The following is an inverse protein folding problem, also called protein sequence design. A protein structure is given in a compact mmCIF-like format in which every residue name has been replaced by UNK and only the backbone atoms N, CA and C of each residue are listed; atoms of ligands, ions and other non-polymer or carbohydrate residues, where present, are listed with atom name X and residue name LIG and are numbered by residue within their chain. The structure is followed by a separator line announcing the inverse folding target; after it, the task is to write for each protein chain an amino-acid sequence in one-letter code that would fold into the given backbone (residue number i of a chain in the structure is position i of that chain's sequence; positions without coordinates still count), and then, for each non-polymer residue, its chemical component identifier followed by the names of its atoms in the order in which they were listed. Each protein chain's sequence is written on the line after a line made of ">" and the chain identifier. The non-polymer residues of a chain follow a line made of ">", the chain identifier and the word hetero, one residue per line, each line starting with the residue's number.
data_IF_655989899479
#
_entry.id   IF_655989899479
#
_cell.length_a   1.000
_cell.length_b   1.000
_cell.length_c   1.000
_cell.angle_alpha   90.00
_cell.angle_beta   90.00
_cell.angle_gamma   90.00
#
_symmetry.space_group_name_H-M   'P 1'
#
loop_
_entity.id
_entity.type
_entity.pdbx_description
1 polymer ?
#
# COMPACT_ATOMS: atom_id res chain seq x y z
N UNK A 1 32.70 -31.85 55.57
CA UNK A 1 31.36 -32.52 55.60
C UNK A 1 30.30 -31.38 56.24
N UNK A 2 29.72 -30.15 55.32
CA UNK A 2 28.84 -29.18 55.59
C UNK A 2 27.86 -29.07 55.02
N UNK A 3 26.22 -29.68 54.67
CA UNK A 3 25.41 -29.68 53.89
C UNK A 3 24.84 -28.47 54.01
N UNK A 4 24.28 -28.06 52.65
CA UNK A 4 23.46 -26.36 52.61
C UNK A 4 22.43 -26.82 52.74
N UNK A 5 21.74 -25.55 53.06
CA UNK A 5 20.43 -25.55 53.45
C UNK A 5 19.70 -25.57 51.91
N UNK A 6 18.90 -26.24 51.67
CA UNK A 6 17.40 -26.45 51.26
C UNK A 6 16.82 -25.37 50.26
N UNK A 7 16.58 -25.84 49.36
CA UNK A 7 15.01 -25.28 48.06
C UNK A 7 14.40 -24.55 49.11
N UNK A 8 13.92 -23.31 48.13
CA UNK A 8 12.85 -22.64 48.34
C UNK A 8 12.57 -22.73 47.33
N UNK A 9 11.45 -23.49 46.28
CA UNK A 9 11.10 -22.86 45.02
C UNK A 9 10.12 -21.57 45.43
N UNK A 10 10.40 -20.12 44.77
CA UNK A 10 9.66 -19.26 44.50
C UNK A 10 8.42 -19.94 43.63
N UNK A 11 7.44 -19.50 43.34
CA UNK A 11 6.34 -19.54 42.44
C UNK A 11 6.47 -18.59 41.42
N UNK A 12 6.58 -19.02 39.96
CA UNK A 12 6.38 -18.33 39.06
C UNK A 12 5.28 -17.55 39.17
N UNK A 13 5.05 -16.86 39.62
CA UNK A 13 4.07 -15.47 39.15
C UNK A 13 5.07 -14.00 39.76
N UNK A 14 5.14 -13.68 38.89
CA UNK A 14 5.87 -11.65 38.69
C UNK A 14 6.30 -11.66 36.93
N UNK A 15 4.95 -11.85 36.53
CA UNK A 15 5.22 -10.99 35.02
C UNK A 15 4.62 -9.05 36.03
N UNK A 16 5.93 -8.84 36.38
CA UNK A 16 6.20 -7.62 36.42
C UNK A 16 7.04 -6.94 34.71
N UNK A 17 5.46 -6.47 34.81
CA UNK A 17 5.88 -5.45 33.25
C UNK A 17 7.10 -4.63 33.40
N UNK A 18 8.58 -5.36 32.76
CA UNK A 18 9.69 -4.57 32.53
C UNK A 18 9.11 -3.28 31.63
N UNK A 19 8.38 -2.13 32.19
CA UNK A 19 8.25 -0.75 31.45
C UNK A 19 9.65 -0.63 31.50
N UNK A 20 10.03 -0.77 29.63
CA UNK A 20 11.76 -0.55 29.84
C UNK A 20 11.69 0.73 29.41
N UNK A 21 12.50 1.67 30.04
CA UNK A 21 12.59 3.07 29.97
C UNK A 21 12.93 3.71 28.81
N UNK A 22 11.75 4.31 27.63
CA UNK A 22 12.30 4.96 26.20
C UNK A 22 13.15 5.86 26.15
N UNK A 23 14.17 5.67 26.44
CA UNK A 23 15.45 6.42 26.59
C UNK A 23 16.09 6.57 24.96
N UNK A 24 15.43 7.15 24.15
CA UNK A 24 16.22 7.37 22.93
C UNK A 24 17.00 6.85 21.84
N UNK A 25 16.52 5.43 20.90
CA UNK A 25 17.06 5.26 20.01
C UNK A 25 16.15 5.85 19.00
N UNK A 26 16.30 6.39 17.87
CA UNK A 26 15.43 6.46 17.07
C UNK A 26 15.55 5.10 15.93
N UNK A 27 14.47 4.29 16.70
CA UNK A 27 13.97 2.52 15.96
C UNK A 27 13.18 2.82 14.75
N UNK A 28 14.19 3.10 14.02
CA UNK A 28 14.26 2.73 12.35
C UNK A 28 12.56 1.30 12.35
N UNK A 29 11.76 1.67 11.93
CA UNK A 29 10.40 0.42 11.79
C UNK A 29 11.49 -0.22 10.74
N UNK A 30 11.33 -1.76 11.69
CA UNK A 30 11.80 -2.60 10.66
C UNK A 30 11.55 -2.68 9.29
N UNK A 31 12.36 -3.72 8.71
CA UNK A 31 12.99 -3.84 7.25
C UNK A 31 12.04 -5.34 6.79
N UNK A 32 11.45 -5.09 5.73
CA UNK A 32 10.20 -6.03 5.47
C UNK A 32 10.22 -6.42 4.34
N UNK A 33 10.09 -7.52 3.63
CA UNK A 33 10.16 -7.68 2.60
C UNK A 33 8.81 -7.97 1.57
N UNK A 34 8.59 -7.63 0.77
CA UNK A 34 7.41 -7.28 0.31
C UNK A 34 7.62 -7.86 -1.26
N UNK A 35 6.22 -8.96 -2.12
CA UNK A 35 6.18 -9.38 -3.08
C UNK A 35 5.09 -8.77 -3.96
N UNK A 36 5.52 -7.70 -4.54
CA UNK A 36 4.25 -7.28 -6.22
C UNK A 36 4.02 -8.12 -6.78
N UNK A 37 2.84 -8.63 -7.06
CA UNK A 37 2.48 -9.38 -7.87
C UNK A 37 1.59 -9.11 -9.24
N UNK A 38 1.44 -8.42 -9.84
CA UNK A 38 1.14 -7.97 -11.17
C UNK A 38 0.17 -9.09 -12.00
N UNK A 39 -1.01 -9.19 -11.61
CA UNK A 39 -1.82 -10.21 -12.25
C UNK A 39 -2.67 -9.85 -13.54
N UNK A 40 -2.87 -8.14 -13.84
CA UNK A 40 -3.73 -8.23 -14.54
C UNK A 40 -3.17 -7.85 -16.25
N UNK A 41 -3.76 -7.48 -17.06
CA UNK A 41 -3.08 -7.40 -18.37
C UNK A 41 -2.64 -6.04 -18.48
N UNK A 42 -2.87 -5.20 -17.71
CA UNK A 42 -2.06 -4.30 -17.57
C UNK A 42 -0.71 -3.42 -16.87
N UNK A 43 0.00 -2.74 -17.67
CA UNK A 43 0.85 -1.95 -16.48
C UNK A 43 0.42 -1.41 -14.80
N UNK A 44 0.95 -1.77 -14.05
CA UNK A 44 0.72 -1.14 -13.14
C UNK A 44 1.88 -0.35 -12.06
N UNK A 45 1.67 1.13 -12.35
CA UNK A 45 2.80 2.03 -11.45
C UNK A 45 2.31 2.04 -9.84
N UNK A 46 3.88 1.72 -9.01
CA UNK A 46 3.82 1.43 -8.27
C UNK A 46 3.80 2.52 -7.55
N UNK A 47 3.48 3.36 -6.34
CA UNK A 47 3.72 4.49 -5.21
C UNK A 47 3.48 4.48 -4.01
N UNK A 48 4.54 4.62 -3.35
CA UNK A 48 5.13 4.41 -2.39
C UNK A 48 4.42 5.63 -1.08
N UNK A 49 3.69 5.85 -0.71
CA UNK A 49 3.14 7.31 0.12
C UNK A 49 4.45 7.76 1.15
N UNK A 50 5.04 8.75 1.05
CA UNK A 50 5.61 9.13 2.04
C UNK A 50 4.98 10.06 3.36
N UNK A 51 5.88 10.17 4.31
CA UNK A 51 5.37 10.70 5.61
C UNK A 51 4.76 12.27 5.34
N UNK A 52 5.22 12.97 4.32
CA UNK A 52 4.45 13.89 4.21
C UNK A 52 2.70 13.75 3.14
N UNK A 53 2.36 12.38 3.00
CA UNK A 53 1.50 12.29 2.14
C UNK A 53 1.70 12.62 0.87
N UNK A 54 2.97 12.87 0.00
CA UNK A 54 3.05 12.79 -1.42
C UNK A 54 3.45 11.34 -1.87
N UNK A 55 3.09 11.10 -2.73
CA UNK A 55 3.61 10.17 -3.72
C UNK A 55 5.04 10.25 -4.66
N UNK A 56 5.80 9.11 -3.89
CA UNK A 56 7.09 8.81 -4.87
C UNK A 56 6.43 7.56 -5.27
N UNK A 57 6.89 7.86 -7.09
CA UNK A 57 7.12 7.10 -7.78
C UNK A 57 7.69 5.80 -7.63
N UNK A 58 8.17 4.57 -7.56
CA UNK A 58 8.80 3.28 -7.53
C UNK A 58 8.78 2.63 -8.67
N UNK A 59 8.37 2.97 -9.66
CA UNK A 59 8.42 2.25 -11.35
C UNK A 59 7.40 1.28 -11.72
N UNK A 60 7.49 0.94 -12.84
CA UNK A 60 6.31 0.16 -13.15
C UNK A 60 6.34 -1.47 -13.06
N UNK A 61 5.03 -1.70 -12.98
CA UNK A 61 5.61 -3.25 -12.88
C UNK A 61 4.64 -4.00 -14.05
N UNK A 62 5.23 -4.28 -15.35
CA UNK A 62 4.64 -5.27 -16.54
C UNK A 62 3.18 -6.14 -16.10
N UNK A 63 2.29 -6.18 -16.83
CA UNK A 63 1.58 -7.30 -16.94
C UNK A 63 2.11 -8.88 -16.92
N UNK A 64 1.70 -9.61 -15.79
CA UNK A 64 2.43 -10.85 -15.09
C UNK A 64 3.53 -11.07 -14.99
N UNK A 65 3.97 -9.86 -14.31
CA UNK A 65 5.63 -9.85 -13.88
C UNK A 65 5.40 -9.57 -12.16
N UNK A 66 6.12 -9.87 -11.43
CA UNK A 66 6.51 -9.53 -9.82
C UNK A 66 7.64 -8.97 -10.15
N UNK A 67 7.69 -8.05 -8.46
CA UNK A 67 8.63 -7.65 -7.76
C UNK A 67 9.16 -7.77 -6.71
N UNK A 68 10.19 -8.20 -6.09
CA UNK A 68 10.53 -7.97 -4.76
C UNK A 68 11.21 -6.49 -4.12
N UNK A 69 10.14 -6.61 -3.02
CA UNK A 69 10.84 -4.60 -2.39
C UNK A 69 11.25 -5.17 -1.41
N UNK A 70 12.39 -4.31 -0.72
CA UNK A 70 12.78 -4.37 0.58
C UNK A 70 11.90 -2.74 1.31
N UNK A 71 11.24 -2.65 2.16
CA UNK A 71 10.76 -1.84 2.35
C UNK A 71 10.32 -1.78 3.84
N UNK A 72 10.21 -0.81 4.56
CA UNK A 72 9.87 -0.87 6.18
C UNK A 72 8.31 -1.10 6.34
N UNK A 73 8.32 -1.68 7.77
CA UNK A 73 6.86 -1.83 8.60
C UNK A 73 6.35 -0.36 8.31
N UNK A 74 4.83 -0.21 8.22
CA UNK A 74 4.54 0.97 8.26
C UNK A 74 4.47 1.82 7.01
N UNK A 75 5.11 1.23 5.97
CA UNK A 75 4.61 2.03 4.70
C UNK A 75 3.73 1.60 4.25
N UNK A 76 2.97 2.70 3.50
CA UNK A 76 2.08 3.06 2.64
C UNK A 76 2.05 3.01 1.31
N UNK A 77 2.00 2.07 0.78
CA UNK A 77 1.53 1.51 -1.25
C UNK A 77 0.43 1.60 -1.56
N UNK A 78 0.75 2.47 -2.73
CA UNK A 78 -0.72 2.39 -3.85
C UNK A 78 -0.05 2.18 -5.25
N UNK A 79 -1.10 1.39 -5.72
CA UNK A 79 -1.29 0.75 -7.28
C UNK A 79 -2.15 1.34 -7.79
N UNK A 80 -1.39 1.79 -9.08
CA UNK A 80 -2.27 2.45 -10.56
C UNK A 80 -2.27 2.00 -11.63
N UNK A 81 -3.56 1.60 -12.25
CA UNK A 81 -3.63 1.13 -13.47
C UNK A 81 -2.91 2.01 -14.72
N UNK A 82 -1.96 1.85 -15.50
CA UNK A 82 -1.52 3.13 -16.04
C UNK A 82 -2.48 3.47 -17.70
N UNK A 83 -3.38 2.27 -17.91
CA UNK A 83 -4.41 2.51 -18.84
C UNK A 83 -5.70 3.39 -18.60
N UNK A 84 -6.07 3.66 -17.68
CA UNK A 84 -6.92 4.63 -16.93
C UNK A 84 -6.70 5.31 -15.78
N UNK A 85 -5.04 5.07 -15.37
CA UNK A 85 -5.28 5.82 -13.83
C UNK A 85 -5.96 5.29 -12.91
N UNK A 86 -6.84 3.84 -13.01
CA UNK A 86 -7.58 3.36 -12.02
C UNK A 86 -6.52 3.05 -10.59
N UNK A 87 -6.85 3.11 -9.23
CA UNK A 87 -6.40 2.65 -7.89
C UNK A 87 -6.86 1.28 -8.14
N UNK A 88 -5.72 0.28 -8.06
CA UNK A 88 -6.12 -1.23 -7.85
C UNK A 88 -6.06 -1.49 -6.05
N UNK A 89 -6.97 -3.08 -6.20
CA UNK A 89 -7.14 -3.63 -4.83
C UNK A 89 -5.98 -4.40 -5.06
N UNK A 90 -5.77 -4.90 -3.69
CA UNK A 90 -4.86 -6.25 -3.61
C UNK A 90 -5.41 -7.66 -2.85
N UNK A 91 -5.10 -8.29 -2.57
CA UNK A 91 -5.75 -9.41 -1.56
C UNK A 91 -5.66 -9.21 -0.16
N UNK A 92 -5.39 -7.96 0.31
CA UNK A 92 -5.54 -7.47 2.10
C UNK A 92 -6.63 -6.36 2.00
N UNK A 93 -6.84 -5.68 1.01
CA UNK A 93 -7.48 -4.53 1.24
C UNK A 93 -9.14 -5.15 0.66
N UNK A 94 -10.03 -4.89 1.45
CA UNK A 94 -11.17 -5.75 1.23
C UNK A 94 -12.30 -3.97 0.52
N UNK A 95 -12.96 -4.11 -0.59
CA UNK A 95 -13.45 -3.57 -0.89
C UNK A 95 -14.20 -2.14 -0.20
N UNK A 96 -14.44 -2.50 1.12
CA UNK A 96 -15.37 -1.61 2.10
C UNK A 96 -14.48 -1.48 3.06
N UNK A 97 -13.70 -1.27 3.18
CA UNK A 97 -12.00 -0.85 4.50
C UNK A 97 -12.16 0.73 3.34
N UNK A 98 -12.98 1.96 4.15
CA UNK A 98 -12.78 3.04 3.94
C UNK A 98 -11.24 3.64 3.93
N UNK A 99 -10.15 3.10 4.98
CA UNK A 99 -8.76 3.31 4.38
C UNK A 99 -8.32 2.54 3.09
N UNK A 100 -8.40 1.93 2.61
CA UNK A 100 -7.92 0.88 1.58
C UNK A 100 -6.74 1.07 0.44
N UNK A 101 -6.56 3.01 0.42
CA UNK A 101 -5.63 3.40 -0.16
C UNK A 101 -4.34 2.51 -0.23
N UNK A 102 -3.84 2.01 0.65
CA UNK A 102 -2.70 1.67 1.23
C UNK A 102 -2.42 0.33 1.75
N UNK A 103 -1.56 -0.44 1.18
CA UNK A 103 -0.91 -1.89 2.20
C UNK A 103 -0.16 -0.84 2.94
N UNK A 104 -0.01 -1.57 4.00
CA UNK A 104 0.85 -0.65 5.37
C UNK A 104 1.45 -2.11 5.34
N UNK A 105 2.59 -2.59 4.88
CA UNK A 105 3.48 -3.81 5.16
C UNK A 105 3.31 -4.58 7.17
N UNK A 106 3.16 -5.31 6.84
CA UNK A 106 2.84 -6.05 8.28
C UNK A 106 3.88 -7.02 8.92
N UNK A 107 4.08 -7.30 10.34
CA UNK A 107 4.86 -7.95 10.77
C UNK A 107 3.85 -9.22 11.24
N UNK A 108 4.75 -10.28 11.11
CA UNK A 108 3.99 -11.59 11.68
C UNK A 108 4.02 -11.42 13.21
N UNK A 109 2.25 -11.76 13.90
CA UNK A 109 2.30 -11.21 15.03
C UNK A 109 3.43 -11.86 16.29
N UNK A 110 4.19 -12.64 16.09
CA UNK A 110 5.26 -13.52 16.52
C UNK A 110 6.82 -12.95 16.22
N UNK A 111 6.86 -11.27 15.65
CA UNK A 111 8.18 -11.40 15.02
C UNK A 111 8.92 -10.62 16.08
N UNK A 112 10.15 -11.26 16.11
CA UNK A 112 11.27 -10.87 17.30
C UNK A 112 12.32 -9.72 16.64
N UNK A 113 12.43 -8.69 17.24
CA UNK A 113 13.60 -7.71 16.79
C UNK A 113 14.53 -8.29 16.28
N UNK A 114 15.35 -8.40 14.87
CA UNK A 114 16.55 -8.73 14.92
C UNK A 114 16.55 -10.34 14.14
N UNK A 115 15.05 -10.82 13.89
CA UNK A 115 14.88 -12.19 13.07
C UNK A 115 14.62 -11.74 11.78
N UNK A 116 14.93 -12.48 10.71
CA UNK A 116 14.55 -12.14 9.46
C UNK A 116 12.76 -12.75 9.33
N UNK A 117 12.03 -12.08 9.11
CA UNK A 117 10.20 -12.15 9.01
C UNK A 117 10.27 -13.45 7.86
N UNK A 118 9.60 -14.77 9.02
CA UNK A 118 9.34 -15.62 8.19
C UNK A 118 8.59 -15.73 7.27
N UNK A 119 7.28 -14.60 7.21
CA UNK A 119 6.26 -14.87 6.05
C UNK A 119 6.41 -13.04 5.32
N UNK A 120 6.25 -13.77 4.22
CA UNK A 120 6.66 -12.95 2.72
C UNK A 120 5.11 -12.09 2.57
N UNK A 121 4.95 -10.77 2.61
CA UNK A 121 3.94 -10.28 2.30
C UNK A 121 3.54 -10.30 0.68
N UNK A 122 3.02 -11.01 0.17
CA UNK A 122 2.33 -10.82 -1.25
C UNK A 122 1.36 -10.26 -1.47
N UNK A 123 1.50 -9.01 -2.07
CA UNK A 123 0.40 -8.32 -2.70
C UNK A 123 0.17 -8.73 -4.12
N UNK A 124 -0.91 -9.33 -4.38
CA UNK A 124 -1.58 -9.72 -5.96
C UNK A 124 -2.56 -8.27 -6.02
N UNK A 125 -1.85 -7.98 -7.20
CA UNK A 125 -3.04 -6.87 -7.66
C UNK A 125 -3.88 -7.30 -8.55
N UNK A 126 -5.56 -7.36 -8.30
CA UNK A 126 -6.62 -7.24 -8.75
C UNK A 126 -7.50 -5.89 -9.71
N UNK A 127 -7.99 -6.12 -10.92
CA UNK A 127 -9.15 -5.07 -10.49
C UNK A 127 -10.15 -4.93 -9.21
N UNK A 128 -10.72 -3.74 -8.99
CA UNK A 128 -12.05 -3.91 -8.42
C UNK A 128 -12.95 -5.04 -9.28
N UNK A 129 -13.41 -6.18 -8.43
CA UNK A 129 -14.60 -7.08 -9.35
C UNK A 129 -15.81 -6.61 -9.35
N UNK A 130 -15.85 -5.51 -7.89
CA UNK A 130 -17.42 -5.19 -7.40
C UNK A 130 -16.93 -3.56 -6.96
N UNK A 131 -17.86 -3.09 -8.57
CA UNK A 131 -17.60 -1.32 -8.28
C UNK A 131 -19.26 -1.11 -7.72
N UNK A 132 -19.62 0.21 -7.03
CA UNK A 132 -20.67 0.55 -7.26
C UNK A 132 -20.96 0.61 -7.97
N UNK A 133 -22.27 0.96 -8.76
CA UNK A 133 -23.36 0.93 -9.80
C UNK A 133 -22.98 2.52 -9.79
N UNK A 134 -22.89 3.99 -9.02
CA UNK A 134 -23.15 5.40 -8.54
C UNK A 134 -20.88 4.99 -9.30
N UNK A 135 -20.31 4.55 -9.17
CA UNK A 135 -19.14 4.66 -9.56
C UNK A 135 -18.25 4.01 -10.89
N UNK A 136 -18.93 2.96 -11.44
CA UNK A 136 -18.69 2.14 -13.15
C UNK A 136 -19.95 3.56 -13.51
N UNK A 137 -21.11 3.98 -13.64
CA UNK A 137 -21.45 5.07 -14.01
C UNK A 137 -20.74 6.22 -14.46
N UNK A 138 -20.02 6.74 -13.54
CA UNK A 138 -19.32 8.27 -12.86
C UNK A 138 -17.60 7.74 -13.80
N UNK A 139 -17.29 6.56 -13.82
CA UNK A 139 -15.86 6.23 -14.87
C UNK A 139 -16.74 5.77 -16.25
N UNK A 140 -18.02 5.41 -16.80
CA UNK A 140 -18.39 5.42 -18.03
C UNK A 140 -18.85 6.82 -18.88
N UNK A 141 -18.99 7.77 -17.84
CA UNK A 141 -19.56 8.98 -18.10
C UNK A 141 -18.52 9.74 -17.82
N UNK A 142 -17.32 10.07 -17.35
CA UNK A 142 -15.83 10.43 -17.71
C UNK A 142 -15.09 10.11 -18.95
N UNK A 143 -15.58 9.18 -19.46
CA UNK A 143 -14.86 8.70 -21.01
C UNK A 143 -15.19 9.82 -21.61
N UNK A 144 -16.96 10.17 -21.55
CA UNK A 144 -17.48 11.15 -22.75
C UNK A 144 -16.54 12.10 -23.21
N UNK A 145 -16.60 12.57 -24.58
CA UNK A 145 -16.12 14.16 -24.73
C UNK A 145 -17.21 14.57 -24.59
N UNK A 146 -17.94 15.00 -24.18
CA UNK A 146 -19.04 15.86 -24.06
C UNK A 146 -19.54 16.06 -22.49
N UNK A 147 -18.68 15.43 -21.81
CA UNK A 147 -19.25 15.57 -20.31
C UNK A 147 -19.42 16.78 -19.93
N UNK A 148 -18.84 18.21 -20.18
CA UNK A 148 -19.47 19.33 -19.54
C UNK A 148 -20.78 19.66 -19.86
N UNK A 149 -21.47 19.22 -20.82
CA UNK A 149 -22.60 19.53 -21.61
C UNK A 149 -23.73 18.84 -21.09
N UNK A 150 -23.58 17.61 -20.45
CA UNK A 150 -24.51 16.41 -19.61
C UNK A 150 -25.30 17.74 -18.94
N UNK A 151 -26.84 17.56 -18.89
CA UNK A 151 -27.72 17.94 -17.93
C UNK A 151 -27.91 16.79 -16.89
N UNK A 152 -26.81 16.87 -15.67
CA UNK A 152 -26.40 16.15 -14.42
C UNK A 152 -27.22 16.92 -13.41
N UNK A 153 -27.71 16.68 -12.11
CA UNK A 153 -27.88 16.78 -10.93
C UNK A 153 -26.55 17.22 -10.24
N UNK A 154 -26.35 18.78 -9.67
CA UNK A 154 -25.18 19.23 -9.06
C UNK A 154 -24.28 18.73 -8.58
N UNK A 155 -24.62 17.33 -7.56
CA UNK A 155 -23.54 16.29 -6.72
C UNK A 155 -23.09 15.62 -8.36
N UNK A 156 -23.71 15.04 -8.55
CA UNK A 156 -23.27 13.90 -10.28
C UNK A 156 -21.97 14.79 -10.46
N UNK A 157 -22.75 15.86 -10.70
CA UNK A 157 -21.74 17.02 -11.26
C UNK A 157 -19.99 17.46 -11.14
N UNK A 158 -20.45 17.44 -9.85
CA UNK A 158 -19.22 17.32 -8.71
C UNK A 158 -18.16 16.34 -8.60
N UNK A 159 -19.39 15.14 -8.39
CA UNK A 159 -18.28 14.08 -8.01
C UNK A 159 -17.39 13.80 -9.58
N UNK A 160 -18.17 13.83 -10.32
CA UNK A 160 -17.71 13.19 -11.89
C UNK A 160 -16.27 14.60 -12.66
N UNK A 161 -16.74 15.61 -12.03
CA UNK A 161 -15.55 16.87 -11.74
C UNK A 161 -14.30 16.34 -10.61
N UNK A 162 -14.78 15.75 -9.45
CA UNK A 162 -13.16 15.72 -9.04
C UNK A 162 -12.71 14.28 -9.22
N UNK A 163 -13.75 13.05 -9.83
CA UNK A 163 -12.69 11.87 -10.74
C UNK A 163 -12.29 12.25 -11.29
N UNK A 164 -12.83 12.99 -12.21
CA UNK A 164 -11.98 13.47 -13.65
C UNK A 164 -10.91 14.35 -13.49
N UNK A 165 -10.70 15.12 -12.58
CA UNK A 165 -9.44 15.84 -11.98
C UNK A 165 -8.72 15.27 -11.62
N UNK A 166 -8.76 14.23 -10.74
CA UNK A 166 -7.81 13.47 -9.64
C UNK A 166 -7.46 12.70 -10.83
N UNK A 167 -7.85 11.61 -12.06
CA UNK A 167 -7.87 10.84 -13.17
C UNK A 167 -6.79 11.67 -13.94
N UNK A 168 -6.90 12.67 -14.50
CA UNK A 168 -5.76 13.69 -15.08
C UNK A 168 -4.93 13.67 -14.71
N UNK A 169 -4.76 13.93 -12.56
CA UNK A 169 -3.59 14.68 -13.01
C UNK A 169 -2.65 13.57 -12.33
N UNK A 170 -3.22 12.03 -11.71
CA UNK A 170 -2.67 10.68 -12.17
C UNK A 170 -2.02 10.99 -13.35
N UNK A 171 -2.78 10.79 -14.45
CA UNK A 171 -2.03 10.28 -16.10
C UNK A 171 -1.14 11.01 -16.28
N UNK A 172 -0.76 12.96 -16.07
CA UNK A 172 -0.05 14.05 -15.94
C UNK A 172 1.09 13.47 -15.11
N UNK A 173 0.99 13.29 -13.77
CA UNK A 173 2.08 13.57 -13.14
C UNK A 173 2.79 11.49 -13.69
N UNK A 174 2.15 10.65 -13.98
CA UNK A 174 2.88 9.44 -14.31
C UNK A 174 3.45 9.46 -15.65
N UNK A 175 2.86 10.55 -16.61
CA UNK A 175 3.44 10.78 -17.80
C UNK A 175 4.64 11.69 -17.95
N UNK A 176 5.03 12.72 -17.12
CA UNK A 176 5.66 13.38 -16.41
C UNK A 176 7.30 12.34 -15.89
N UNK A 177 6.93 11.41 -15.00
CA UNK A 177 7.54 10.57 -14.21
C UNK A 177 8.50 9.70 -14.91
N UNK A 178 7.60 8.80 -16.35
CA UNK A 178 8.09 7.82 -16.92
C UNK A 178 9.13 9.21 -18.09
N UNK A 179 9.02 9.81 -18.48
CA UNK A 179 9.66 11.09 -19.49
C UNK A 179 10.76 11.11 -18.74
N UNK A 180 10.88 11.58 -17.20
CA UNK A 180 11.57 11.91 -16.53
C UNK A 180 13.07 10.37 -16.07
N UNK A 181 12.41 9.43 -16.26
CA UNK A 181 13.22 8.38 -16.51
C UNK A 181 14.10 8.39 -17.75
N UNK A 182 15.45 9.27 -17.41
CA UNK A 182 16.56 8.50 -18.45
C UNK A 182 16.50 6.92 -18.76
N UNK A 183 16.80 6.73 -19.95
CA UNK A 183 17.42 5.61 -20.37
C UNK A 183 18.71 5.34 -19.47
N UNK A 184 19.07 4.26 -18.68
CA UNK A 184 20.23 4.04 -18.41
C UNK A 184 21.13 3.91 -19.53
N UNK A 185 22.40 4.16 -19.20
CA UNK A 185 23.04 4.02 -20.80
C UNK A 185 23.52 1.99 -20.76
N UNK A 186 23.71 1.64 -21.84
CA UNK A 186 23.49 0.02 -21.93
C UNK A 186 24.67 -0.23 -21.71
#
# INVERSE_FOLDING_TARGET
>A
MSNPPNNALVPVNNINQAVIPFHRQRIFPPRVMVFFINTTDTIVNVRWLNSDNTYKDYGDLHPKSYRHVSTFYGHRWAFYDTKDGELLTTNYNSPDDEEEIYFAAKLPENYILGEESPKQNVLIFRRRTVETLTYSALKAVARRPDLMQLQLAPKIKEALISYYQERQAFLQQWRRDVAARQPRPA
#
